data_IF_379949026801
#
_entry.id   IF_379949026801
#
_cell.length_a   1.000
_cell.length_b   1.000
_cell.length_c   1.000
_cell.angle_alpha   90.00
_cell.angle_beta   90.00
_cell.angle_gamma   90.00
#
_symmetry.space_group_name_H-M   'P 1'
#
loop_
_entity.id
_entity.type
_entity.pdbx_description
1 polymer ?
#
# COMPACT_ATOMS: atom_id res chain seq x y z
N UNK A 1 36.91 -0.79 68.79
CA UNK A 1 37.04 -2.49 68.46
C UNK A 1 37.51 -2.08 67.30
N UNK A 2 38.58 -2.92 66.83
CA UNK A 2 39.01 -3.28 65.63
C UNK A 2 39.24 -4.63 64.95
N UNK A 3 38.97 -4.12 63.96
CA UNK A 3 39.11 -6.05 63.10
C UNK A 3 39.46 -5.69 61.84
N UNK A 4 40.48 -6.15 61.79
CA UNK A 4 41.54 -5.97 60.10
C UNK A 4 41.01 -7.23 59.74
N UNK A 5 40.72 -7.28 58.06
CA UNK A 5 41.23 -8.87 57.27
C UNK A 5 40.79 -8.65 56.04
N UNK A 6 41.23 -8.89 54.77
CA UNK A 6 42.33 -9.24 54.31
C UNK A 6 42.13 -9.36 53.07
N UNK A 7 43.05 -9.04 51.65
CA UNK A 7 42.79 -9.27 50.54
C UNK A 7 42.95 -11.01 50.21
N UNK A 8 42.03 -11.38 49.40
CA UNK A 8 43.04 -12.34 48.88
C UNK A 8 42.83 -12.15 47.14
N UNK A 9 43.95 -11.74 46.83
CA UNK A 9 44.28 -11.93 45.61
C UNK A 9 44.14 -13.12 44.66
N UNK A 10 43.09 -13.62 43.41
CA UNK A 10 42.76 -14.51 43.06
C UNK A 10 43.46 -14.65 41.13
N UNK A 11 44.94 -14.96 41.05
CA UNK A 11 45.10 -15.17 39.22
C UNK A 11 44.41 -16.12 38.40
N UNK A 12 43.63 -15.10 37.80
CA UNK A 12 43.22 -15.83 35.96
C UNK A 12 44.36 -15.65 35.56
N UNK A 13 44.64 -17.24 34.93
CA UNK A 13 45.99 -17.58 34.11
C UNK A 13 44.78 -17.33 32.61
N UNK A 14 45.74 -16.88 31.87
CA UNK A 14 45.11 -16.35 30.33
C UNK A 14 45.80 -17.51 29.52
N UNK A 15 44.62 -18.36 28.98
CA UNK A 15 45.12 -19.13 28.14
C UNK A 15 45.15 -18.78 26.70
N UNK A 16 46.11 -18.68 25.90
CA UNK A 16 46.35 -18.54 24.78
C UNK A 16 46.10 -19.41 23.76
N UNK A 17 44.68 -19.05 23.58
CA UNK A 17 43.85 -20.13 22.29
C UNK A 17 44.13 -19.43 21.45
N UNK A 18 44.82 -20.13 20.03
CA UNK A 18 44.69 -19.48 19.02
C UNK A 18 43.45 -19.44 18.07
N UNK A 19 43.38 -18.65 17.46
CA UNK A 19 41.72 -18.49 16.78
C UNK A 19 42.01 -19.50 15.59
N UNK A 20 41.46 -20.68 15.44
CA UNK A 20 41.50 -21.47 13.47
C UNK A 20 40.72 -20.85 12.93
N UNK A 21 41.79 -20.10 11.95
CA UNK A 21 41.70 -19.38 10.52
C UNK A 21 40.33 -20.15 9.87
N UNK A 22 39.21 -19.80 10.61
CA UNK A 22 37.79 -20.87 9.45
C UNK A 22 38.05 -19.36 8.13
N UNK A 23 38.13 -20.87 7.54
CA UNK A 23 37.85 -20.22 5.69
C UNK A 23 36.79 -19.27 5.98
N UNK A 24 37.06 -18.19 4.70
CA UNK A 24 35.48 -17.62 4.87
C UNK A 24 34.52 -18.25 4.10
N UNK A 25 33.09 -18.51 4.55
CA UNK A 25 32.31 -19.23 4.62
C UNK A 25 31.92 -18.21 3.29
N UNK A 26 31.70 -18.82 2.16
CA UNK A 26 31.00 -18.61 0.76
C UNK A 26 29.61 -18.42 0.89
N UNK A 27 29.00 -17.06 1.56
CA UNK A 27 27.64 -17.18 1.58
C UNK A 27 26.54 -16.90 0.02
N UNK A 28 26.01 -18.07 -0.21
CA UNK A 28 25.60 -18.58 -1.44
C UNK A 28 23.68 -18.41 -0.87
N UNK A 29 23.83 -17.14 0.22
CA UNK A 29 22.74 -16.36 0.62
C UNK A 29 22.18 -15.06 -0.37
N UNK A 30 20.94 -15.88 -1.51
CA UNK A 30 20.46 -14.54 -2.07
C UNK A 30 20.71 -13.30 -1.96
N UNK A 31 20.86 -12.16 -2.59
CA UNK A 31 20.89 -10.99 -2.59
C UNK A 31 20.10 -10.11 -1.83
N UNK A 32 20.16 -9.37 -1.18
CA UNK A 32 18.95 -8.81 -0.41
C UNK A 32 18.17 -7.89 -1.48
N UNK A 33 16.48 -8.31 -1.58
CA UNK A 33 16.08 -7.41 -2.22
C UNK A 33 16.29 -5.75 -1.63
N UNK A 34 16.23 -4.94 -2.66
CA UNK A 34 16.23 -3.47 -2.15
C UNK A 34 15.05 -2.80 -1.64
N UNK A 35 14.86 -1.77 -0.04
CA UNK A 35 13.42 -1.64 -0.14
C UNK A 35 12.53 -1.51 -0.89
N UNK A 36 11.07 -1.43 -0.18
CA UNK A 36 9.85 -0.83 -0.94
C UNK A 36 9.49 0.09 -0.26
N UNK A 37 9.48 1.11 -0.70
CA UNK A 37 8.59 2.44 0.10
C UNK A 37 7.81 2.33 -0.46
N UNK A 38 6.21 2.82 0.24
CA UNK A 38 4.38 2.65 -0.14
C UNK A 38 4.47 3.75 0.74
N UNK A 39 3.03 4.31 0.04
CA UNK A 39 2.65 5.66 0.61
C UNK A 39 1.33 5.31 -0.10
N UNK A 40 0.48 5.70 1.48
CA UNK A 40 -0.93 5.63 1.16
C UNK A 40 -1.95 6.73 1.26
N UNK A 41 -2.26 6.71 0.55
CA UNK A 41 -3.53 8.04 0.47
C UNK A 41 -5.02 7.38 1.07
N UNK A 42 -5.11 8.11 2.17
CA UNK A 42 -7.24 8.12 2.07
C UNK A 42 -8.06 8.55 1.03
N UNK A 43 -8.97 8.94 1.14
CA UNK A 43 -10.02 9.15 0.61
C UNK A 43 -9.31 10.59 -0.48
N UNK A 44 -9.29 10.24 -1.73
CA UNK A 44 -9.06 10.77 -3.04
C UNK A 44 -10.03 11.44 -4.23
N UNK A 45 -10.48 12.31 -3.59
CA UNK A 45 -11.34 13.26 -4.62
C UNK A 45 -10.93 14.55 -5.41
N UNK A 46 -10.67 13.86 -6.74
CA UNK A 46 -10.29 15.15 -7.59
C UNK A 46 -10.96 16.26 -8.37
N UNK A 47 -12.45 15.98 -8.18
CA UNK A 47 -13.26 16.52 -9.07
C UNK A 47 -13.08 16.52 -10.09
N UNK A 48 -13.55 17.93 -10.85
CA UNK A 48 -13.28 18.07 -11.91
C UNK A 48 -11.64 19.32 -12.38
N UNK A 49 -11.25 19.25 -11.86
CA UNK A 49 -9.98 19.87 -11.28
C UNK A 49 -8.86 19.28 -11.80
N UNK A 50 -8.63 19.78 -13.47
CA UNK A 50 -7.48 18.59 -14.03
C UNK A 50 -6.05 19.36 -13.65
N UNK A 51 -5.88 20.83 -12.66
CA UNK A 51 -4.79 21.00 -12.30
C UNK A 51 -3.92 19.67 -11.64
N UNK A 52 -2.30 19.33 -11.69
CA UNK A 52 -1.91 18.64 -10.88
C UNK A 52 -1.62 18.79 -9.30
N UNK A 53 -2.83 18.41 -8.53
CA UNK A 53 -2.92 19.04 -7.31
C UNK A 53 -2.42 17.79 -6.14
N UNK A 54 -1.32 17.24 -6.97
CA UNK A 54 -0.87 16.09 -6.33
C UNK A 54 0.83 16.77 -6.02
N UNK A 55 1.17 17.84 -7.41
CA UNK A 55 2.34 18.11 -7.45
C UNK A 55 3.32 18.49 -6.04
N UNK A 56 2.75 19.66 -5.42
CA UNK A 56 3.46 19.74 -4.10
C UNK A 56 4.10 18.62 -3.27
N UNK A 57 3.35 17.67 -3.24
CA UNK A 57 4.02 16.16 -2.61
C UNK A 57 4.90 15.18 -3.62
N UNK A 58 5.12 15.43 -4.41
CA UNK A 58 5.79 14.41 -5.70
C UNK A 58 7.33 14.60 -5.20
N UNK A 59 7.85 15.39 -5.14
CA UNK A 59 8.99 15.59 -4.62
C UNK A 59 9.28 14.70 -3.27
N UNK A 60 8.73 14.73 -2.55
CA UNK A 60 8.70 14.38 -1.11
C UNK A 60 8.37 12.65 -1.15
N UNK A 61 7.56 12.14 -2.32
CA UNK A 61 7.24 11.05 -2.41
C UNK A 61 7.55 10.09 -3.81
N UNK A 62 9.39 10.39 -3.84
CA UNK A 62 9.65 10.36 -5.03
C UNK A 62 10.88 8.80 -5.12
N UNK A 63 10.34 8.44 -5.82
CA UNK A 63 11.03 6.92 -5.90
C UNK A 63 9.56 5.57 -5.06
N UNK A 64 8.65 6.29 -4.07
CA UNK A 64 7.76 5.26 -3.67
C UNK A 64 6.49 5.60 -4.47
N UNK A 65 6.08 4.23 -3.70
CA UNK A 65 4.75 3.34 -5.16
C UNK A 65 3.54 3.87 -4.08
N UNK A 66 2.49 4.60 -4.55
CA UNK A 66 1.52 5.06 -4.45
C UNK A 66 0.28 3.94 -4.42
N UNK A 67 -0.50 4.10 -3.47
CA UNK A 67 -1.97 3.43 -3.48
C UNK A 67 -2.91 4.50 -2.77
N UNK A 68 -3.86 4.61 -2.86
CA UNK A 68 -5.17 5.82 -2.89
C UNK A 68 -6.47 5.11 -2.74
N UNK A 69 -7.82 5.53 -2.02
CA UNK A 69 -8.30 4.94 -2.34
C UNK A 69 -9.50 6.47 -3.19
N UNK A 70 -9.89 5.80 -3.81
CA UNK A 70 -10.79 6.95 -4.89
C UNK A 70 -12.08 7.21 -4.54
N UNK A 71 -12.54 8.15 -4.19
CA UNK A 71 -13.62 8.77 -3.19
C UNK A 71 -14.60 9.31 -4.65
N UNK A 72 -15.59 8.26 -5.25
CA UNK A 72 -16.22 8.47 -6.10
C UNK A 72 -16.09 7.63 -7.30
N UNK A 73 -17.00 7.60 -8.43
CA UNK A 73 -16.67 7.60 -9.32
C UNK A 73 -16.10 8.17 -10.45
N UNK A 74 -15.12 7.26 -11.37
CA UNK A 74 -14.42 8.22 -12.62
C UNK A 74 -15.77 8.59 -13.83
N UNK A 75 -16.04 9.65 -13.67
CA UNK A 75 -17.04 10.13 -14.90
C UNK A 75 -17.00 11.56 -15.82
N UNK A 76 -17.13 11.72 -16.61
CA UNK A 76 -17.10 13.15 -17.13
C UNK A 76 -17.77 14.47 -16.78
N UNK A 77 -18.65 14.16 -16.23
CA UNK A 77 -19.46 15.13 -15.68
C UNK A 77 -19.99 14.60 -14.49
N UNK A 78 -20.55 16.12 -13.34
CA UNK A 78 -21.15 15.08 -12.24
C UNK A 78 -22.40 14.89 -12.32
N UNK A 79 -22.27 13.96 -11.43
CA UNK A 79 -24.00 12.56 -11.22
C UNK A 79 -25.38 13.86 -11.19
N UNK A 80 -25.89 13.66 -11.36
CA UNK A 80 -27.24 14.37 -11.10
C UNK A 80 -27.87 13.58 -10.37
N UNK A 81 -28.75 13.91 -8.92
CA UNK A 81 -29.05 13.82 -8.17
C UNK A 81 -29.50 14.35 -6.79
N UNK A 82 -29.89 13.98 -6.26
CA UNK A 82 -30.42 14.49 -4.38
C UNK A 82 -29.17 14.39 -4.04
N UNK A 83 -28.54 15.31 -2.97
CA UNK A 83 -27.41 14.93 -1.97
C UNK A 83 -26.39 14.78 -2.39
N UNK A 84 -25.23 14.88 -1.68
CA UNK A 84 -23.84 14.90 -2.12
C UNK A 84 -23.53 14.07 -3.10
N UNK A 85 -23.09 14.20 -3.89
CA UNK A 85 -22.59 13.24 -5.39
C UNK A 85 -21.32 13.71 -5.24
N UNK A 86 -20.13 12.79 -5.62
CA UNK A 86 -18.73 12.88 -5.90
C UNK A 86 -18.60 12.57 -7.54
N UNK A 87 -18.05 12.76 -7.86
CA UNK A 87 -16.98 12.09 -9.33
C UNK A 87 -15.32 12.60 -9.43
N UNK A 88 -14.95 11.74 -10.10
CA UNK A 88 -13.47 12.31 -10.65
C UNK A 88 -13.05 12.66 -12.26
N UNK A 89 -13.41 13.65 -12.68
CA UNK A 89 -12.73 13.83 -14.09
C UNK A 89 -11.70 13.16 -14.78
N UNK A 90 -12.08 12.27 -15.91
CA UNK A 90 -10.86 11.55 -16.34
C UNK A 90 -9.48 12.08 -16.21
N UNK A 91 -9.62 13.09 -17.07
CA UNK A 91 -8.28 13.90 -16.98
C UNK A 91 -7.53 14.33 -15.81
N UNK A 92 -8.30 14.43 -14.13
CA UNK A 92 -8.15 14.36 -13.14
C UNK A 92 -6.90 13.16 -12.64
N UNK A 93 -7.09 12.32 -13.55
CA UNK A 93 -6.38 10.74 -13.04
C UNK A 93 -4.46 10.84 -12.89
N UNK A 94 -4.38 12.18 -14.13
CA UNK A 94 -3.16 12.80 -14.49
C UNK A 94 -2.92 13.33 -12.77
N UNK A 95 -2.79 14.03 -12.21
CA UNK A 95 -2.84 14.16 -11.28
C UNK A 95 -2.09 12.95 -9.90
N UNK A 96 -2.92 11.65 -10.01
CA UNK A 96 -2.74 10.18 -9.00
C UNK A 96 -1.35 9.84 -9.60
N UNK A 97 -1.51 9.87 -11.33
CA UNK A 97 0.32 9.59 -12.05
C UNK A 97 1.24 10.46 -11.66
N UNK A 98 1.28 11.23 -11.74
CA UNK A 98 1.86 12.56 -10.98
C UNK A 98 2.70 12.38 -9.69
N UNK A 99 2.11 11.95 -9.46
CA UNK A 99 2.84 11.57 -7.65
C UNK A 99 3.30 9.89 -7.27
N UNK A 100 2.88 8.76 -8.20
CA UNK A 100 3.31 7.97 -8.06
C UNK A 100 2.64 6.76 -7.61
N UNK A 101 1.30 7.15 -7.92
CA UNK A 101 -0.12 5.93 -7.49
C UNK A 101 0.42 5.51 -8.58
N UNK A 102 0.48 4.00 -8.07
CA UNK A 102 -0.03 3.10 -9.51
C UNK A 102 -1.12 1.97 -8.95
N UNK A 103 -2.22 2.12 -7.67
CA UNK A 103 -3.68 1.49 -7.66
C UNK A 103 -3.90 2.33 -7.16
N UNK A 104 -5.28 2.38 -7.45
CA UNK A 104 -6.40 2.89 -6.45
C UNK A 104 -8.02 2.22 -6.27
N UNK A 105 -8.14 2.18 -5.08
CA UNK A 105 -9.17 1.60 -4.23
C UNK A 105 -10.36 2.05 -4.80
N UNK A 106 -11.59 0.99 -5.59
CA UNK A 106 -13.27 1.59 -6.14
C UNK A 106 -14.15 1.49 -4.99
N UNK A 107 -13.42 0.66 -4.01
CA UNK A 107 -15.05 0.37 -2.85
C UNK A 107 -14.71 1.04 -2.27
N UNK A 108 -15.70 2.28 -2.42
CA UNK A 108 -16.10 3.36 -0.71
C UNK A 108 -17.22 3.44 -1.09
N UNK A 109 -18.09 4.41 -0.07
CA UNK A 109 -19.18 4.94 -0.16
C UNK A 109 -19.83 5.31 -1.20
N UNK A 110 -19.17 6.24 -2.20
CA UNK A 110 -19.50 7.33 -3.23
C UNK A 110 -19.66 6.49 -4.55
N UNK A 111 -18.98 4.96 -4.65
CA UNK A 111 -18.84 4.31 -5.79
C UNK A 111 -20.11 4.73 -6.59
N UNK A 112 -21.00 4.24 -6.18
CA UNK A 112 -22.23 3.69 -7.00
C UNK A 112 -23.01 5.64 -7.09
N UNK A 113 -22.16 6.75 -7.25
CA UNK A 113 -22.93 8.23 -7.45
C UNK A 113 -23.15 8.20 -9.02
N UNK A 114 -22.15 7.60 -9.40
CA UNK A 114 -22.62 7.88 -10.96
C UNK A 114 -23.62 6.84 -11.61
N UNK A 115 -24.31 5.85 -10.82
CA UNK A 115 -24.89 4.79 -10.96
C UNK A 115 -23.91 3.58 -10.82
N UNK A 116 -25.48 2.41 -10.83
CA UNK A 116 -24.92 1.20 -11.09
C UNK A 116 -23.57 0.23 -11.75
N UNK A 117 -23.47 1.55 -12.87
CA UNK A 117 -22.43 1.22 -14.10
C UNK A 117 -21.38 2.06 -13.40
N UNK A 118 -21.09 3.02 -12.11
CA UNK A 118 -20.23 3.38 -11.86
C UNK A 118 -18.95 3.11 -11.32
N UNK A 119 -18.99 2.08 -10.76
CA UNK A 119 -17.47 1.07 -10.66
C UNK A 119 -17.11 0.36 -11.65
N UNK A 120 -17.61 -0.11 -12.51
CA UNK A 120 -17.45 -0.85 -13.70
C UNK A 120 -16.76 0.39 -14.62
N UNK A 121 -17.36 1.19 -14.98
CA UNK A 121 -16.81 3.00 -15.82
C UNK A 121 -15.50 2.78 -14.98
N UNK A 122 -15.32 3.43 -13.92
CA UNK A 122 -14.34 3.55 -13.09
C UNK A 122 -12.81 2.69 -13.00
N UNK A 123 -13.30 1.70 -12.92
CA UNK A 123 -11.98 0.30 -13.26
C UNK A 123 -11.50 0.29 -14.64
N UNK A 124 -12.25 0.46 -15.96
CA UNK A 124 -11.96 0.97 -17.24
C UNK A 124 -11.09 1.98 -17.23
N UNK A 125 -11.54 3.58 -16.86
CA UNK A 125 -11.05 4.12 -16.78
C UNK A 125 -9.30 4.71 -15.89
N UNK A 126 -10.00 4.12 -15.05
CA UNK A 126 -8.27 3.65 -14.36
C UNK A 126 -7.29 3.28 -14.92
N UNK A 127 -7.95 1.96 -15.54
CA UNK A 127 -6.73 0.89 -16.30
C UNK A 127 -6.05 1.54 -17.67
N UNK A 128 -7.38 2.16 -18.42
CA UNK A 128 -6.87 3.30 -19.81
C UNK A 128 -5.72 4.45 -19.36
N UNK A 129 -5.83 5.19 -17.71
CA UNK A 129 -4.69 6.18 -17.08
C UNK A 129 -3.51 5.17 -16.98
N UNK A 130 -3.66 3.87 -16.72
CA UNK A 130 -2.46 2.92 -16.44
C UNK A 130 -2.49 2.74 -14.97
N UNK A 131 -3.56 2.94 -14.12
CA UNK A 131 -3.55 2.71 -12.62
C UNK A 131 -4.32 1.47 -12.79
N UNK A 132 -4.02 0.23 -11.32
CA UNK A 132 -4.29 -0.42 -11.15
C UNK A 132 -5.74 -0.17 -10.27
N UNK A 133 -6.94 -0.90 -10.42
CA UNK A 133 -8.40 -0.89 -10.27
C UNK A 133 -8.08 -1.85 -8.92
N UNK A 134 -8.50 -1.60 -7.71
CA UNK A 134 -9.11 -2.54 -7.01
C UNK A 134 -10.18 -2.15 -6.15
N UNK A 135 -11.15 -3.52 -5.19
CA UNK A 135 -12.38 -3.67 -5.19
C UNK A 135 -13.69 -3.98 -6.09
N UNK A 136 -14.31 -4.10 -5.13
CA UNK A 136 -15.77 -4.58 -5.56
C UNK A 136 -15.29 -5.10 -7.32
N UNK A 137 -15.90 -5.28 -8.15
CA UNK A 137 -15.82 -5.89 -9.46
C UNK A 137 -14.30 -6.27 -9.88
N UNK A 138 -13.86 -5.44 -9.61
CA UNK A 138 -12.08 -5.14 -10.23
C UNK A 138 -11.32 -6.17 -9.55
N UNK A 139 -11.75 -6.97 -7.92
CA UNK A 139 -11.08 -7.50 -7.18
C UNK A 139 -9.66 -6.95 -6.80
N UNK A 140 -8.84 -7.86 -6.04
CA UNK A 140 -7.81 -7.60 -5.69
C UNK A 140 -6.71 -6.97 -6.67
N UNK A 141 -6.15 -5.47 -6.61
CA UNK A 141 -4.78 -5.33 -7.35
C UNK A 141 -3.82 -6.41 -6.88
N UNK A 142 -2.54 -6.84 -8.26
CA UNK A 142 -1.42 -7.45 -7.21
C UNK A 142 -0.38 -6.76 -8.53
N UNK A 143 0.37 -5.59 -7.34
CA UNK A 143 1.41 -4.86 -8.00
C UNK A 143 3.42 -5.50 -7.60
N UNK A 144 3.98 -5.86 -8.72
CA UNK A 144 5.46 -6.68 -8.53
C UNK A 144 6.55 -4.92 -8.52
N UNK A 145 7.14 -5.04 -7.46
CA UNK A 145 7.50 -3.73 -7.04
C UNK A 145 9.11 -4.87 -6.08
N UNK A 146 10.18 -4.45 -7.01
CA UNK A 146 11.73 -4.52 -6.43
C UNK A 146 11.46 -6.48 -6.53
N UNK A 147 11.13 -7.02 -7.27
CA UNK A 147 10.21 -8.74 -6.86
C UNK A 147 9.98 -9.09 -5.59
N UNK A 148 8.86 -8.09 -5.21
CA UNK A 148 7.61 -8.70 -4.20
C UNK A 148 6.58 -8.50 -4.65
N UNK A 149 5.38 -9.24 -4.88
CA UNK A 149 4.37 -9.45 -4.96
C UNK A 149 3.35 -8.29 -4.00
N UNK A 150 2.79 -7.30 -3.75
CA UNK A 150 1.97 -6.80 -3.26
C UNK A 150 0.52 -6.85 -3.61
N UNK A 151 0.01 -7.82 -2.89
CA UNK A 151 -1.73 -7.68 -3.08
C UNK A 151 -2.19 -6.84 -2.38
N UNK A 152 -3.58 -6.01 -2.82
CA UNK A 152 -3.84 -5.00 -2.32
C UNK A 152 -5.64 -4.98 -2.59
N UNK A 153 -6.14 -4.89 -1.34
CA UNK A 153 -7.67 -5.20 -1.36
C UNK A 153 -8.38 -3.77 -1.09
N UNK A 154 -9.63 -3.09 -1.39
CA UNK A 154 -10.49 -2.24 -0.99
C UNK A 154 -11.81 -3.36 -0.51
N UNK A 155 -12.22 -2.65 0.51
CA UNK A 155 -13.59 -3.16 1.01
C UNK A 155 -14.67 -1.94 1.57
N UNK A 156 -15.84 -1.93 1.31
CA UNK A 156 -16.56 -0.79 1.83
C UNK A 156 -17.60 -1.41 2.92
N UNK A 157 -17.56 -0.79 4.23
CA UNK A 157 -18.17 -1.19 5.36
C UNK A 157 -19.41 -0.31 5.86
N UNK A 158 -19.38 0.80 5.02
CA UNK A 158 -20.60 1.52 5.52
C UNK A 158 -21.77 1.25 5.15
N UNK A 159 -21.71 0.08 3.95
CA UNK A 159 -23.23 0.07 3.31
C UNK A 159 -23.62 -1.30 3.55
N UNK A 160 -24.12 -1.62 4.87
CA UNK A 160 -24.98 -2.97 5.15
C UNK A 160 -23.73 -3.90 5.83
N UNK A 161 -24.03 -5.09 6.71
CA UNK A 161 -22.99 -5.73 7.33
C UNK A 161 -21.74 -5.86 6.47
N UNK A 162 -20.53 -6.03 7.33
CA UNK A 162 -19.42 -6.26 7.03
C UNK A 162 -19.64 -7.34 6.10
N UNK A 163 -19.07 -7.54 4.95
CA UNK A 163 -19.13 -9.22 4.48
C UNK A 163 -18.66 -10.19 5.24
N UNK A 164 -19.62 -11.25 5.78
CA UNK A 164 -19.47 -12.66 6.58
C UNK A 164 -17.61 -13.66 6.32
N UNK A 165 -17.62 -13.08 4.97
CA UNK A 165 -16.29 -13.91 4.76
C UNK A 165 -15.11 -12.69 4.66
N UNK A 166 -15.27 -11.76 4.85
CA UNK A 166 -14.10 -10.54 4.96
C UNK A 166 -12.55 -11.28 5.30
N UNK A 167 -13.18 -12.45 6.20
CA UNK A 167 -11.53 -13.25 7.11
C UNK A 167 -10.88 -13.65 5.81
N UNK A 168 -11.88 -14.63 4.85
CA UNK A 168 -11.57 -15.86 3.58
C UNK A 168 -11.14 -15.05 2.78
N UNK A 169 -11.80 -13.60 2.61
CA UNK A 169 -11.08 -12.82 1.66
C UNK A 169 -9.73 -12.59 1.76
N UNK A 170 -9.52 -11.70 3.11
CA UNK A 170 -8.25 -11.44 3.31
C UNK A 170 -7.23 -12.83 2.96
N UNK A 171 -7.96 -13.96 3.37
CA UNK A 171 -6.57 -15.14 3.60
C UNK A 171 -6.35 -15.66 2.32
N UNK A 172 -7.36 -15.47 1.11
CA UNK A 172 -6.85 -15.68 -0.03
C UNK A 172 -6.31 -14.84 -0.57
N UNK A 173 -6.48 -13.57 -0.58
CA UNK A 173 -5.63 -12.57 -1.15
C UNK A 173 -4.40 -12.50 -0.47
N UNK A 174 -3.96 -12.31 0.82
CA UNK A 174 -2.85 -12.72 1.61
C UNK A 174 -1.96 -13.80 0.61
N UNK A 175 -2.52 -14.82 0.47
CA UNK A 175 -1.73 -16.10 -0.12
C UNK A 175 -1.42 -15.58 -1.87
N UNK A 176 -1.72 -14.70 -2.36
CA UNK A 176 -1.20 -13.95 -3.40
C UNK A 176 0.17 -13.41 -3.78
N UNK A 177 0.91 -12.99 -2.54
CA UNK A 177 1.76 -12.04 -2.56
C UNK A 177 2.49 -11.89 -1.37
N UNK A 178 3.33 -11.58 -1.43
CA UNK A 178 4.74 -11.25 -0.17
C UNK A 178 4.03 -9.89 1.07
N UNK A 179 2.93 -9.10 0.71
CA UNK A 179 2.53 -8.53 1.34
C UNK A 179 1.28 -7.87 1.06
N UNK A 180 0.58 -8.02 1.99
CA UNK A 180 -0.75 -7.36 1.86
C UNK A 180 -1.61 -6.22 2.41
N UNK A 181 -1.85 -5.36 1.50
CA UNK A 181 -2.75 -4.07 1.69
C UNK A 181 -3.74 -3.76 1.83
N UNK A 182 -4.79 -3.87 2.44
CA UNK A 182 -6.10 -3.62 2.76
C UNK A 182 -6.77 -2.42 2.99
N UNK A 183 -6.98 -1.63 2.93
CA UNK A 183 -8.43 -0.43 2.53
C UNK A 183 -9.83 -0.95 3.11
N UNK A 184 -9.94 0.14 4.40
CA UNK A 184 -11.66 -0.07 4.23
C UNK A 184 -12.64 0.65 4.81
#
# INVERSE_FOLDING_TARGET
>A
MRLIGGFALAMVAAGCGEPAAGAPASSNAPPARPPVELWIGGDVHLGDDTSPRLAAIAPVLDGAVGIVNLEGPVAPAAPSGSGVRLHNAPPALASLRSAGVRAAGIANNHALDAGAEGPDRTARELGDAGLAPFGLGAGPAILEIAGRRIVVTAHELGRGAPPANLGDELRAARAKGDVLVSTF
#
